data_IF_149293397938
#
_entry.id   IF_149293397938
#
_cell.length_a   1.000
_cell.length_b   1.000
_cell.length_c   1.000
_cell.angle_alpha   90.00
_cell.angle_beta   90.00
_cell.angle_gamma   90.00
#
_symmetry.space_group_name_H-M   'P 1'
#
loop_
_entity.id
_entity.type
_entity.pdbx_description
1 polymer ?
2 polymer ?
3 water ?
#
# COMPACT_ATOMS: atom_id res chain seq x y z
N UNK A 13 -16.53 24.66 9.67
CA UNK A 13 -17.02 23.67 8.69
C UNK A 13 -18.43 23.11 8.97
N UNK A 14 -19.40 23.83 8.42
CA UNK A 14 -20.63 23.23 7.94
C UNK A 14 -20.34 22.69 6.54
N UNK A 15 -19.20 23.05 5.97
CA UNK A 15 -18.86 22.57 4.63
C UNK A 15 -18.32 21.09 4.57
N UNK A 16 -18.92 20.33 3.64
CA UNK A 16 -18.53 18.97 3.32
C UNK A 16 -18.07 19.00 1.87
N UNK A 17 -17.31 17.99 1.50
CA UNK A 17 -16.82 17.78 0.16
C UNK A 17 -17.04 16.30 -0.17
N UNK A 18 -18.01 15.98 -1.03
CA UNK A 18 -18.26 14.56 -1.33
C UNK A 18 -17.09 13.99 -2.16
N UNK A 19 -16.82 12.69 -1.97
CA UNK A 19 -15.66 12.03 -2.57
C UNK A 19 -15.73 12.18 -4.07
N UNK A 20 -16.93 11.95 -4.61
CA UNK A 20 -17.26 11.97 -6.03
C UNK A 20 -16.81 13.26 -6.75
N UNK A 21 -16.60 14.32 -6.01
CA UNK A 21 -16.40 15.63 -6.56
C UNK A 21 -14.96 16.04 -6.61
N UNK A 22 -14.07 15.20 -6.06
CA UNK A 22 -12.67 15.55 -5.95
C UNK A 22 -11.88 15.12 -7.19
N UNK A 23 -11.15 16.07 -7.75
CA UNK A 23 -10.30 15.80 -8.87
C UNK A 23 -8.89 15.64 -8.31
N UNK A 24 -8.28 14.45 -8.49
CA UNK A 24 -6.90 14.19 -8.03
C UNK A 24 -5.85 15.16 -8.60
N UNK A 25 -4.87 15.53 -7.79
CA UNK A 25 -3.73 16.32 -8.26
C UNK A 25 -2.67 15.46 -8.95
N UNK A 26 -1.61 16.11 -9.43
CA UNK A 26 -0.44 15.41 -9.92
C UNK A 26 0.66 15.27 -8.85
N UNK A 27 0.35 15.66 -7.61
CA UNK A 27 1.31 15.56 -6.52
C UNK A 27 1.40 14.11 -6.11
N UNK A 28 2.63 13.65 -5.83
CA UNK A 28 2.76 12.28 -5.33
C UNK A 28 2.04 12.20 -4.01
N UNK A 29 1.58 11.00 -3.67
CA UNK A 29 1.12 10.71 -2.31
C UNK A 29 2.24 10.76 -1.27
N UNK A 30 1.78 10.83 -0.02
CA UNK A 30 2.68 10.86 1.09
C UNK A 30 2.30 9.77 2.02
N UNK A 31 3.26 8.98 2.43
CA UNK A 31 2.98 7.87 3.35
C UNK A 31 3.07 8.42 4.73
N UNK A 32 1.99 8.26 5.51
CA UNK A 32 1.93 8.83 6.87
C UNK A 32 2.34 7.82 7.91
N UNK A 33 1.95 6.58 7.69
CA UNK A 33 2.16 5.51 8.64
C UNK A 33 2.22 4.24 7.88
N UNK A 34 3.15 3.35 8.25
CA UNK A 34 3.32 2.08 7.54
C UNK A 34 3.85 0.98 8.46
N UNK A 35 2.97 0.25 9.10
CA UNK A 35 3.38 -0.80 10.03
C UNK A 35 2.28 -1.84 10.19
N UNK A 36 2.66 -3.06 10.52
CA UNK A 36 1.72 -4.19 10.79
C UNK A 36 0.82 -4.51 9.60
N UNK A 37 1.24 -4.19 8.37
CA UNK A 37 0.44 -4.44 7.19
C UNK A 37 -0.60 -3.38 7.00
N UNK A 38 -0.44 -2.27 7.70
CA UNK A 38 -1.37 -1.19 7.66
C UNK A 38 -0.65 0.11 7.29
N UNK A 39 -1.28 0.85 6.42
CA UNK A 39 -0.65 1.95 5.76
C UNK A 39 -1.62 3.13 5.62
N UNK A 40 -1.22 4.33 5.97
CA UNK A 40 -2.06 5.51 5.72
C UNK A 40 -1.33 6.39 4.72
N UNK A 41 -2.07 6.97 3.80
CA UNK A 41 -1.53 7.92 2.84
C UNK A 41 -2.40 9.17 2.67
N UNK A 42 -1.76 10.25 2.26
CA UNK A 42 -2.43 11.50 1.92
C UNK A 42 -2.30 11.68 0.42
N UNK A 43 -3.42 11.90 -0.25
CA UNK A 43 -3.38 12.49 -1.55
C UNK A 43 -3.93 13.89 -1.41
N UNK A 44 -3.30 14.84 -2.05
CA UNK A 44 -3.71 16.23 -2.03
C UNK A 44 -4.47 16.61 -3.28
N UNK A 45 -5.53 17.38 -3.09
CA UNK A 45 -6.27 17.93 -4.23
C UNK A 45 -6.72 19.36 -3.96
N UNK A 46 -6.73 20.12 -5.03
CA UNK A 46 -7.38 21.42 -5.09
C UNK A 46 -8.82 21.25 -4.62
N UNK A 47 -9.26 22.26 -3.88
CA UNK A 47 -10.64 22.43 -3.41
C UNK A 47 -11.56 22.61 -4.65
N UNK A 48 -12.53 21.72 -4.85
CA UNK A 48 -13.29 21.68 -6.10
C UNK A 48 -14.33 22.82 -6.20
N UNK A 49 -14.82 23.26 -5.03
CA UNK A 49 -15.69 24.44 -4.89
C UNK A 49 -14.89 25.68 -5.17
N UNK A 50 -15.34 26.47 -6.15
CA UNK A 50 -14.80 27.82 -6.41
C UNK A 50 -14.86 28.76 -5.21
N UNK A 51 -14.01 29.79 -5.22
CA UNK A 51 -14.09 30.86 -4.24
C UNK A 51 -13.44 30.59 -2.89
N UNK A 52 -12.67 29.50 -2.77
CA UNK A 52 -11.84 29.26 -1.58
C UNK A 52 -10.49 28.62 -2.00
N UNK A 53 -9.51 29.47 -2.28
CA UNK A 53 -8.13 29.02 -2.57
C UNK A 53 -7.26 28.82 -1.29
N UNK A 54 -7.88 28.89 -0.12
CA UNK A 54 -7.15 28.73 1.13
C UNK A 54 -7.51 27.39 1.81
N UNK A 55 -8.24 26.54 1.08
CA UNK A 55 -8.57 25.20 1.57
C UNK A 55 -7.79 24.11 0.79
N UNK A 56 -7.01 23.33 1.53
CA UNK A 56 -6.48 22.04 1.03
C UNK A 56 -7.41 20.87 1.34
N UNK A 57 -7.63 20.02 0.31
CA UNK A 57 -8.29 18.74 0.47
C UNK A 57 -7.25 17.63 0.55
N UNK A 58 -7.41 16.83 1.58
CA UNK A 58 -6.51 15.71 1.84
C UNK A 58 -7.37 14.49 1.85
N UNK A 59 -7.21 13.66 0.80
CA UNK A 59 -7.84 12.34 0.77
C UNK A 59 -6.97 11.34 1.54
N UNK A 60 -7.43 10.95 2.71
CA UNK A 60 -6.75 9.98 3.53
C UNK A 60 -7.14 8.58 3.12
N UNK A 61 -6.17 7.74 2.74
CA UNK A 61 -6.45 6.36 2.40
C UNK A 61 -5.81 5.48 3.43
N UNK A 62 -6.55 4.50 3.89
CA UNK A 62 -6.03 3.56 4.84
C UNK A 62 -6.17 2.16 4.25
N UNK A 63 -5.08 1.45 4.07
CA UNK A 63 -4.99 0.23 3.28
C UNK A 63 -4.39 -0.91 4.10
N UNK A 64 -4.84 -2.12 3.92
CA UNK A 64 -4.25 -3.24 4.67
C UNK A 64 -3.83 -4.38 3.81
N UNK A 65 -2.69 -4.97 4.11
CA UNK A 65 -2.37 -6.28 3.59
C UNK A 65 -2.06 -7.23 4.73
N UNK A 66 -2.52 -6.90 5.92
CA UNK A 66 -2.37 -7.75 7.09
C UNK A 66 -3.12 -9.07 6.98
N UNK A 67 -2.57 -10.13 7.58
CA UNK A 67 -3.21 -11.45 7.51
C UNK A 67 -4.51 -11.53 8.34
N UNK A 68 -4.65 -10.70 9.37
CA UNK A 68 -5.91 -10.59 10.13
C UNK A 68 -6.66 -9.32 9.75
N UNK A 69 -7.96 -9.31 9.96
CA UNK A 69 -8.71 -8.06 9.77
C UNK A 69 -8.30 -7.01 10.79
N UNK A 70 -8.56 -5.76 10.43
CA UNK A 70 -8.21 -4.61 11.25
C UNK A 70 -9.48 -3.87 11.60
N UNK A 71 -9.76 -3.68 12.88
CA UNK A 71 -11.04 -3.10 13.33
C UNK A 71 -10.76 -1.87 14.17
N UNK A 72 -11.82 -1.18 14.57
CA UNK A 72 -11.81 0.01 15.42
C UNK A 72 -10.84 1.08 14.99
N UNK A 73 -10.88 1.42 13.72
CA UNK A 73 -9.95 2.42 13.16
C UNK A 73 -10.42 3.83 13.39
N UNK A 74 -9.65 4.59 14.15
CA UNK A 74 -9.86 6.03 14.26
C UNK A 74 -8.58 6.81 13.98
N UNK A 75 -8.76 7.75 13.07
CA UNK A 75 -7.71 8.65 12.66
C UNK A 75 -8.11 10.06 13.08
N UNK A 76 -7.22 10.73 13.82
CA UNK A 76 -7.40 12.11 14.24
C UNK A 76 -6.25 12.98 13.81
N UNK A 77 -6.50 14.28 13.70
CA UNK A 77 -5.40 15.22 13.44
C UNK A 77 -5.55 16.58 14.11
N UNK A 78 -4.41 17.29 14.22
CA UNK A 78 -4.31 18.64 14.75
C UNK A 78 -3.41 19.45 13.87
N UNK A 79 -3.55 20.74 13.95
CA UNK A 79 -2.93 21.64 12.99
C UNK A 79 -2.59 22.93 13.82
N UNK A 80 -1.66 23.77 13.41
CA UNK A 80 -1.46 25.09 14.06
C UNK A 80 -2.69 25.96 14.29
N UNK A 81 -2.84 26.50 15.52
CA UNK A 81 -3.88 27.46 15.99
C UNK A 81 -4.46 28.32 14.86
N UNK A 82 -3.55 28.91 14.10
CA UNK A 82 -3.83 29.76 12.95
C UNK A 82 -4.55 29.13 11.73
N UNK A 83 -4.69 27.81 11.73
CA UNK A 83 -5.42 27.11 10.67
C UNK A 83 -6.35 26.10 11.32
N UNK A 84 -7.28 25.61 10.53
CA UNK A 84 -8.24 24.67 11.03
C UNK A 84 -8.15 23.39 10.20
N UNK A 85 -8.69 22.33 10.78
CA UNK A 85 -8.78 21.03 10.18
C UNK A 85 -10.11 20.38 10.51
N UNK A 86 -10.76 19.82 9.49
CA UNK A 86 -11.97 19.04 9.68
C UNK A 86 -11.85 17.67 9.04
N UNK A 87 -12.36 16.65 9.72
CA UNK A 87 -12.44 15.32 9.20
C UNK A 87 -13.90 14.87 9.00
N UNK A 88 -14.23 14.67 7.74
CA UNK A 88 -15.49 14.04 7.35
C UNK A 88 -15.47 12.58 7.76
N UNK A 89 -16.63 11.99 7.98
CA UNK A 89 -16.63 10.59 8.44
C UNK A 89 -15.93 9.72 7.39
N UNK A 90 -15.30 8.66 7.86
CA UNK A 90 -14.62 7.73 6.98
C UNK A 90 -15.63 6.85 6.30
N UNK A 91 -15.25 6.29 5.16
CA UNK A 91 -16.01 5.31 4.40
C UNK A 91 -16.39 4.10 5.24
N UNK A 92 -15.60 3.79 6.30
CA UNK A 92 -15.79 2.66 7.22
C UNK A 92 -14.75 2.61 8.38
N UNK A 93 -14.73 1.52 9.17
CA UNK A 93 -13.73 1.41 10.27
C UNK A 93 -13.01 0.07 10.40
N UNK A 94 -13.26 -0.88 9.52
CA UNK A 94 -12.51 -2.12 9.55
C UNK A 94 -12.08 -2.56 8.16
N UNK A 95 -11.18 -3.53 8.12
CA UNK A 95 -10.72 -4.05 6.84
C UNK A 95 -10.60 -5.55 6.95
N UNK A 96 -10.91 -6.22 5.86
CA UNK A 96 -10.75 -7.67 5.81
C UNK A 96 -9.27 -8.05 5.77
N UNK A 97 -9.02 -9.25 6.25
CA UNK A 97 -7.75 -9.91 6.10
C UNK A 97 -7.40 -9.93 4.65
N UNK A 98 -6.12 -10.05 4.36
CA UNK A 98 -5.65 -10.21 3.01
C UNK A 98 -6.18 -11.52 2.37
N UNK A 99 -6.73 -11.38 1.18
CA UNK A 99 -7.23 -12.51 0.44
C UNK A 99 -6.70 -12.37 -0.99
N UNK A 100 -5.92 -13.38 -1.41
CA UNK A 100 -5.28 -13.36 -2.73
C UNK A 100 -6.25 -13.23 -3.91
N UNK A 101 -7.49 -13.71 -3.77
CA UNK A 101 -8.42 -13.71 -4.89
C UNK A 101 -9.10 -12.38 -5.06
N UNK A 102 -9.38 -11.67 -3.95
CA UNK A 102 -10.14 -10.40 -4.07
C UNK A 102 -9.22 -9.21 -4.16
N UNK A 103 -9.81 -8.14 -4.69
CA UNK A 103 -9.23 -6.81 -4.79
C UNK A 103 -8.95 -6.22 -3.38
N UNK A 104 -7.86 -5.46 -3.21
CA UNK A 104 -7.54 -4.94 -1.87
C UNK A 104 -8.58 -3.88 -1.56
N UNK A 105 -8.93 -3.74 -0.29
CA UNK A 105 -9.90 -2.75 0.12
C UNK A 105 -9.21 -1.56 0.75
N UNK A 106 -9.87 -0.43 0.68
CA UNK A 106 -9.42 0.81 1.25
C UNK A 106 -10.54 1.50 2.06
N UNK A 107 -10.18 2.09 3.19
CA UNK A 107 -11.01 3.09 3.83
C UNK A 107 -10.58 4.44 3.33
N UNK A 108 -11.55 5.28 2.98
CA UNK A 108 -11.27 6.64 2.55
C UNK A 108 -11.87 7.61 3.58
N UNK A 109 -11.20 8.74 3.80
CA UNK A 109 -11.67 9.74 4.72
C UNK A 109 -11.19 11.04 4.19
N UNK A 110 -12.12 11.99 4.00
CA UNK A 110 -11.77 13.34 3.57
C UNK A 110 -11.44 14.28 4.71
N UNK A 111 -10.41 15.05 4.47
CA UNK A 111 -9.80 15.87 5.49
C UNK A 111 -9.63 17.25 4.87
N UNK A 112 -10.19 18.24 5.54
CA UNK A 112 -10.18 19.61 5.04
C UNK A 112 -9.22 20.45 5.89
N UNK A 113 -8.58 21.38 5.24
CA UNK A 113 -7.57 22.15 5.89
C UNK A 113 -7.60 23.60 5.45
N UNK A 114 -7.95 24.48 6.39
CA UNK A 114 -8.12 25.91 6.13
C UNK A 114 -6.90 26.67 6.61
N UNK A 115 -6.18 27.26 5.67
CA UNK A 115 -4.97 28.02 5.93
C UNK A 115 -5.09 29.47 5.35
N UNK A 116 -5.99 30.28 5.94
CA UNK A 116 -6.15 31.70 5.55
C UNK A 116 -4.83 32.43 5.46
N UNK A 117 -4.05 32.42 6.53
CA UNK A 117 -2.78 33.16 6.60
C UNK A 117 -1.67 32.62 5.70
N UNK A 118 -1.83 31.39 5.20
CA UNK A 118 -0.95 30.84 4.14
C UNK A 118 0.49 30.49 4.61
N UNK A 119 0.59 30.01 5.84
CA UNK A 119 1.86 29.55 6.40
C UNK A 119 2.15 28.05 6.15
N UNK A 120 3.39 27.66 6.47
CA UNK A 120 3.84 26.29 6.37
C UNK A 120 2.91 25.35 7.16
N UNK A 121 2.28 24.38 6.48
CA UNK A 121 1.48 23.35 7.13
C UNK A 121 2.34 22.26 7.81
N UNK A 122 2.01 22.01 9.09
CA UNK A 122 2.41 20.84 9.84
C UNK A 122 1.15 20.25 10.46
N UNK A 123 1.20 18.96 10.76
CA UNK A 123 0.01 18.23 11.16
C UNK A 123 0.43 17.14 12.11
N UNK A 124 -0.20 17.05 13.28
CA UNK A 124 -0.06 15.87 14.15
C UNK A 124 -1.22 14.91 13.95
N UNK A 125 -1.04 13.63 14.25
CA UNK A 125 -2.09 12.68 14.06
C UNK A 125 -2.01 11.63 15.14
N UNK A 126 -3.15 10.99 15.35
CA UNK A 126 -3.27 9.88 16.27
C UNK A 126 -3.98 8.78 15.47
N UNK A 127 -3.56 7.56 15.65
CA UNK A 127 -4.20 6.46 14.94
C UNK A 127 -4.36 5.35 15.90
N UNK A 128 -5.58 4.86 16.02
CA UNK A 128 -5.88 3.74 16.87
C UNK A 128 -6.49 2.70 15.98
N UNK A 129 -6.08 1.47 16.19
CA UNK A 129 -6.73 0.42 15.43
C UNK A 129 -6.53 -0.88 16.20
N UNK A 130 -7.25 -1.91 15.77
CA UNK A 130 -7.19 -3.22 16.44
C UNK A 130 -6.98 -4.27 15.46
N UNK A 131 -6.16 -5.24 15.82
CA UNK A 131 -5.81 -6.35 14.95
C UNK A 131 -5.63 -7.59 15.85
N UNK A 132 -6.53 -8.55 15.77
CA UNK A 132 -6.51 -9.67 16.70
C UNK A 132 -6.75 -9.22 18.14
N UNK A 133 -5.92 -9.75 19.04
CA UNK A 133 -5.99 -9.42 20.48
C UNK A 133 -5.26 -8.13 20.80
N UNK A 134 -4.75 -7.45 19.78
CA UNK A 134 -3.81 -6.35 20.03
C UNK A 134 -4.46 -5.03 19.59
N UNK A 135 -4.31 -4.03 20.44
CA UNK A 135 -4.61 -2.65 20.10
C UNK A 135 -3.29 -1.88 19.88
N UNK A 136 -3.34 -0.92 18.94
CA UNK A 136 -2.20 -0.08 18.56
C UNK A 136 -2.53 1.42 18.67
N UNK A 137 -1.60 2.17 19.22
CA UNK A 137 -1.81 3.60 19.39
C UNK A 137 -0.58 4.34 18.87
N UNK A 138 -0.77 5.06 17.79
CA UNK A 138 0.30 5.80 17.20
C UNK A 138 -0.01 7.24 17.34
N UNK A 139 1.05 8.00 17.56
CA UNK A 139 0.97 9.44 17.48
C UNK A 139 2.19 9.89 16.69
N UNK A 140 1.98 10.63 15.62
CA UNK A 140 3.08 11.22 14.90
C UNK A 140 2.72 12.46 14.12
N UNK A 141 3.45 12.68 13.03
CA UNK A 141 3.30 13.92 12.35
C UNK A 141 3.67 13.88 10.91
N UNK A 142 3.23 14.93 10.21
CA UNK A 142 3.37 15.04 8.76
C UNK A 142 3.79 16.49 8.39
N UNK A 143 4.76 16.65 7.49
CA UNK A 143 5.04 17.97 6.98
C UNK A 143 5.31 18.03 5.48
N UNK A 144 4.99 17.00 4.70
CA UNK A 144 5.17 17.06 3.25
C UNK A 144 3.88 17.51 2.62
N UNK A 145 3.57 18.79 2.78
CA UNK A 145 2.35 19.39 2.19
C UNK A 145 2.74 20.25 1.01
N UNK A 146 1.86 20.39 0.04
CA UNK A 146 2.16 21.31 -1.06
C UNK A 146 2.17 22.73 -0.51
N UNK A 147 3.10 23.53 -1.02
CA UNK A 147 3.22 24.93 -0.56
C UNK A 147 1.87 25.64 -0.71
N UNK A 148 1.47 26.42 0.29
CA UNK A 148 0.10 26.93 0.38
C UNK A 148 -0.36 27.88 -0.71
N UNK A 149 0.53 28.42 -1.55
CA UNK A 149 0.16 29.32 -2.64
C UNK A 149 -0.36 28.50 -3.80
N UNK A 150 0.02 27.24 -3.84
CA UNK A 150 -0.28 26.41 -4.96
C UNK A 150 -1.65 25.79 -4.84
N UNK A 151 -2.36 26.04 -3.74
CA UNK A 151 -3.58 25.29 -3.46
C UNK A 151 -4.75 25.53 -4.46
N UNK A 152 -4.72 26.66 -5.16
CA UNK A 152 -5.59 26.94 -6.29
C UNK A 152 -5.13 26.32 -7.62
N UNK A 153 -3.83 26.23 -7.85
CA UNK A 153 -3.28 25.76 -9.14
C UNK A 153 -2.92 24.24 -9.29
N UNK A 154 -3.68 23.32 -8.67
CA UNK A 154 -3.43 21.86 -8.73
C UNK A 154 -4.60 21.10 -9.35
N UNK B 3 4.59 28.09 16.01
CA UNK B 3 3.11 28.25 15.88
C UNK B 3 2.55 27.04 16.57
N UNK B 4 1.85 27.25 17.68
CA UNK B 4 1.49 26.09 18.45
C UNK B 4 0.21 25.49 17.93
N UNK B 5 0.03 24.22 18.30
CA UNK B 5 -0.99 23.39 17.71
C UNK B 5 -2.33 23.53 18.39
N UNK B 6 -3.38 23.36 17.58
CA UNK B 6 -4.74 23.22 18.06
C UNK B 6 -4.96 21.87 18.73
N UNK B 7 -6.22 21.59 19.07
CA UNK B 7 -6.59 20.33 19.66
C UNK B 7 -6.76 19.33 18.54
N UNK B 8 -6.81 18.05 18.88
CA UNK B 8 -7.09 17.02 17.90
C UNK B 8 -8.55 17.00 17.60
N UNK B 9 -8.82 16.99 16.30
CA UNK B 9 -10.13 16.82 15.76
C UNK B 9 -10.32 15.37 15.28
N UNK B 10 -11.53 14.85 15.40
CA UNK B 10 -11.91 13.62 14.74
C UNK B 10 -13.27 13.83 14.02
N UNK B 11 -13.84 12.76 13.50
CA UNK B 11 -15.15 12.87 12.90
C UNK B 11 -16.22 12.47 13.89
N UNK B 12 -17.41 13.10 13.73
CA UNK B 12 -18.65 12.68 14.44
C UNK B 12 -18.87 11.18 14.27
N UNK B 13 -18.71 10.43 15.35
CA UNK B 13 -19.07 9.01 15.41
C UNK B 13 -20.47 8.87 15.98
N UNK C 13 8.95 -27.55 -13.04
CA UNK C 13 8.21 -26.38 -13.52
C UNK C 13 7.17 -26.63 -14.62
N UNK C 14 6.55 -27.82 -14.61
CA UNK C 14 5.24 -27.98 -15.25
C UNK C 14 4.17 -27.65 -14.21
N UNK C 15 4.60 -27.47 -12.95
CA UNK C 15 3.71 -27.05 -11.84
C UNK C 15 3.17 -25.61 -11.91
N UNK C 16 1.84 -25.51 -11.85
CA UNK C 16 1.13 -24.27 -11.68
C UNK C 16 0.35 -24.36 -10.36
N UNK C 17 0.10 -23.21 -9.78
CA UNK C 17 -0.71 -23.07 -8.58
C UNK C 17 -1.74 -21.95 -8.87
N UNK C 18 -3.02 -22.28 -9.05
CA UNK C 18 -4.00 -21.20 -9.30
C UNK C 18 -4.22 -20.39 -8.00
N UNK C 19 -4.54 -19.12 -8.19
CA UNK C 19 -4.65 -18.14 -7.13
C UNK C 19 -5.73 -18.59 -6.14
N UNK C 20 -6.84 -19.08 -6.71
CA UNK C 20 -8.03 -19.56 -5.98
C UNK C 20 -7.69 -20.57 -4.88
N UNK C 21 -6.58 -21.29 -5.06
CA UNK C 21 -6.27 -22.47 -4.26
C UNK C 21 -5.34 -22.20 -3.09
N UNK C 22 -4.87 -20.96 -3.01
CA UNK C 22 -3.89 -20.58 -2.00
C UNK C 22 -4.59 -20.13 -0.73
N UNK C 23 -4.19 -20.71 0.39
CA UNK C 23 -4.71 -20.31 1.66
C UNK C 23 -3.63 -19.49 2.32
N UNK C 24 -3.96 -18.23 2.63
CA UNK C 24 -3.00 -17.27 3.22
C UNK C 24 -2.46 -17.75 4.56
N UNK C 25 -1.18 -17.48 4.83
CA UNK C 25 -0.59 -17.81 6.14
C UNK C 25 -0.87 -16.73 7.16
N UNK C 26 -0.29 -16.90 8.34
CA UNK C 26 -0.31 -15.88 9.37
C UNK C 26 0.94 -15.00 9.41
N UNK C 27 1.83 -15.20 8.46
CA UNK C 27 3.07 -14.44 8.42
C UNK C 27 2.73 -13.04 7.94
N UNK C 28 3.37 -12.04 8.55
CA UNK C 28 3.18 -10.71 8.03
C UNK C 28 3.74 -10.67 6.63
N UNK C 29 3.22 -9.76 5.82
CA UNK C 29 3.80 -9.45 4.53
C UNK C 29 5.17 -8.75 4.67
N UNK C 30 5.83 -8.73 3.54
CA UNK C 30 7.14 -8.09 3.48
C UNK C 30 7.12 -7.14 2.36
N UNK C 31 7.61 -5.96 2.62
CA UNK C 31 7.64 -4.95 1.58
C UNK C 31 8.92 -5.13 0.85
N UNK C 32 8.81 -5.29 -0.47
CA UNK C 32 9.98 -5.50 -1.34
C UNK C 32 10.51 -4.21 -1.93
N UNK C 33 9.59 -3.37 -2.35
CA UNK C 33 9.89 -2.16 -3.04
C UNK C 33 8.81 -1.17 -2.75
N UNK C 34 9.17 0.08 -2.52
CA UNK C 34 8.20 1.13 -2.22
C UNK C 34 8.70 2.49 -2.68
N UNK C 35 8.37 2.88 -3.88
CA UNK C 35 8.77 4.17 -4.44
C UNK C 35 7.79 4.62 -5.55
N UNK C 36 7.71 5.92 -5.78
CA UNK C 36 6.85 6.57 -6.82
C UNK C 36 5.37 6.14 -6.77
N UNK C 37 4.88 5.82 -5.57
CA UNK C 37 3.52 5.42 -5.41
C UNK C 37 3.30 3.98 -5.76
N UNK C 38 4.40 3.27 -5.93
CA UNK C 38 4.37 1.90 -6.38
C UNK C 38 5.05 1.02 -5.34
N UNK C 39 4.42 -0.09 -5.08
CA UNK C 39 4.79 -0.93 -3.99
C UNK C 39 4.68 -2.42 -4.34
N UNK C 40 5.70 -3.20 -4.04
CA UNK C 40 5.63 -4.65 -4.19
C UNK C 40 5.69 -5.30 -2.82
N UNK C 41 4.87 -6.32 -2.59
CA UNK C 41 4.82 -7.08 -1.35
C UNK C 41 4.81 -8.57 -1.60
N UNK C 42 5.40 -9.33 -0.68
CA UNK C 42 5.33 -10.77 -0.66
C UNK C 42 4.36 -11.20 0.46
N UNK C 43 3.43 -12.05 0.14
CA UNK C 43 2.76 -12.83 1.16
C UNK C 43 3.18 -14.29 0.98
N UNK C 44 3.51 -14.96 2.06
CA UNK C 44 3.90 -16.35 2.04
C UNK C 44 2.74 -17.28 2.39
N UNK C 45 2.64 -18.37 1.61
CA UNK C 45 1.72 -19.47 1.97
C UNK C 45 2.36 -20.81 1.77
N UNK C 46 1.91 -21.72 2.64
CA UNK C 46 2.01 -23.16 2.50
C UNK C 46 1.57 -23.55 1.10
N UNK C 47 2.35 -24.46 0.52
CA UNK C 47 2.03 -25.13 -0.73
C UNK C 47 0.73 -25.93 -0.53
N UNK C 48 -0.32 -25.62 -1.29
CA UNK C 48 -1.65 -26.22 -1.05
C UNK C 48 -1.74 -27.68 -1.48
N UNK C 49 -0.96 -28.04 -2.52
CA UNK C 49 -0.78 -29.44 -2.98
C UNK C 49 0.02 -30.27 -1.97
N UNK C 50 -0.60 -31.34 -1.46
CA UNK C 50 0.11 -32.31 -0.60
C UNK C 50 1.35 -32.90 -1.25
N UNK C 51 2.23 -33.43 -0.41
CA UNK C 51 3.37 -34.18 -0.89
C UNK C 51 4.57 -33.37 -1.35
N UNK C 52 4.58 -32.06 -1.11
CA UNK C 52 5.79 -31.25 -1.37
C UNK C 52 5.91 -30.13 -0.29
N UNK C 53 6.59 -30.48 0.81
CA UNK C 53 6.91 -29.53 1.89
C UNK C 53 8.15 -28.64 1.63
N UNK C 54 8.75 -28.78 0.45
CA UNK C 54 9.97 -28.04 0.12
C UNK C 54 9.65 -26.92 -0.91
N UNK C 55 8.37 -26.65 -1.10
CA UNK C 55 7.95 -25.52 -1.92
C UNK C 55 7.32 -24.41 -1.06
N UNK C 56 7.92 -23.23 -1.15
CA UNK C 56 7.25 -21.99 -0.70
C UNK C 56 6.48 -21.33 -1.83
N UNK C 57 5.24 -20.90 -1.52
CA UNK C 57 4.45 -20.03 -2.38
C UNK C 57 4.57 -18.60 -1.93
N UNK C 58 4.90 -17.75 -2.88
CA UNK C 58 5.04 -16.33 -2.64
C UNK C 58 4.03 -15.64 -3.52
N UNK C 59 2.98 -15.10 -2.91
CA UNK C 59 2.03 -14.25 -3.63
C UNK C 59 2.61 -12.84 -3.71
N UNK C 60 3.00 -12.42 -4.90
CA UNK C 60 3.49 -11.07 -5.13
C UNK C 60 2.33 -10.13 -5.44
N UNK C 61 2.17 -9.06 -4.63
CA UNK C 61 1.20 -8.03 -4.93
C UNK C 61 1.94 -6.82 -5.33
N UNK C 62 1.42 -6.14 -6.33
CA UNK C 62 1.96 -4.90 -6.81
C UNK C 62 0.83 -3.87 -6.82
N UNK C 63 0.99 -2.82 -6.05
CA UNK C 63 -0.08 -1.89 -5.74
C UNK C 63 0.34 -0.49 -6.12
N UNK C 64 -0.59 0.31 -6.58
CA UNK C 64 -0.25 1.71 -6.88
C UNK C 64 -1.16 2.74 -6.27
N UNK C 65 -0.61 3.81 -5.72
CA UNK C 65 -1.44 5.00 -5.45
C UNK C 65 -0.86 6.21 -6.16
N UNK C 66 -0.11 5.94 -7.22
CA UNK C 66 0.41 6.96 -8.11
C UNK C 66 -0.67 7.79 -8.80
N UNK C 67 -0.36 9.05 -9.05
CA UNK C 67 -1.31 9.93 -9.74
C UNK C 67 -1.45 9.60 -11.25
N UNK C 68 -0.42 9.00 -11.85
CA UNK C 68 -0.46 8.51 -13.24
C UNK C 68 -0.61 7.02 -13.25
N UNK C 69 -1.05 6.47 -14.37
CA UNK C 69 -1.06 5.01 -14.52
C UNK C 69 0.35 4.51 -14.67
N UNK C 70 0.49 3.23 -14.37
CA UNK C 70 1.76 2.57 -14.39
C UNK C 70 1.67 1.45 -15.39
N UNK C 71 2.57 1.42 -16.37
CA UNK C 71 2.48 0.37 -17.44
C UNK C 71 3.80 -0.35 -17.58
N UNK C 72 3.80 -1.34 -18.45
CA UNK C 72 4.94 -2.19 -18.78
C UNK C 72 5.62 -2.83 -17.56
N UNK C 73 4.82 -3.41 -16.68
CA UNK C 73 5.39 -3.93 -15.43
C UNK C 73 5.97 -5.31 -15.62
N UNK C 74 7.28 -5.45 -15.40
CA UNK C 74 7.89 -6.77 -15.29
C UNK C 74 8.72 -6.94 -14.02
N UNK C 75 8.39 -8.01 -13.31
CA UNK C 75 9.06 -8.41 -12.10
C UNK C 75 9.75 -9.77 -12.40
N UNK C 76 11.05 -9.82 -12.12
CA UNK C 76 11.86 -11.03 -12.24
C UNK C 76 12.53 -11.37 -10.91
N UNK C 77 12.97 -12.62 -10.77
CA UNK C 77 13.75 -12.98 -9.60
C UNK C 77 14.76 -14.13 -9.83
N UNK C 78 15.78 -14.16 -8.99
CA UNK C 78 16.84 -15.16 -9.00
C UNK C 78 17.04 -15.64 -7.57
N UNK C 79 17.61 -16.81 -7.44
CA UNK C 79 17.62 -17.51 -6.15
C UNK C 79 18.95 -18.29 -6.17
N UNK C 80 19.51 -18.71 -5.06
CA UNK C 80 20.68 -19.62 -5.06
C UNK C 80 20.56 -20.89 -5.91
N UNK C 81 21.59 -21.16 -6.74
CA UNK C 81 21.77 -22.37 -7.58
C UNK C 81 21.09 -23.63 -7.06
N UNK C 82 21.28 -23.85 -5.78
CA UNK C 82 20.70 -24.95 -5.03
C UNK C 82 19.16 -24.99 -4.90
N UNK C 83 18.48 -23.90 -5.28
CA UNK C 83 17.01 -23.88 -5.28
C UNK C 83 16.59 -23.31 -6.58
N UNK C 84 15.32 -23.49 -6.88
CA UNK C 84 14.80 -22.94 -8.11
C UNK C 84 13.61 -22.02 -7.79
N UNK C 85 13.22 -21.24 -8.78
CA UNK C 85 12.15 -20.28 -8.66
C UNK C 85 11.41 -20.20 -9.98
N UNK C 86 10.09 -20.17 -9.91
CA UNK C 86 9.27 -20.01 -11.10
C UNK C 86 8.32 -18.89 -10.89
N UNK C 87 8.03 -18.13 -11.95
CA UNK C 87 7.00 -17.10 -11.91
C UNK C 87 5.84 -17.37 -12.89
N UNK C 88 4.65 -17.62 -12.33
CA UNK C 88 3.46 -17.72 -13.13
C UNK C 88 3.13 -16.36 -13.73
N UNK C 89 2.40 -16.30 -14.84
CA UNK C 89 2.08 -15.00 -15.42
C UNK C 89 1.34 -14.16 -14.37
N UNK C 90 1.53 -12.85 -14.44
CA UNK C 90 0.83 -11.94 -13.54
C UNK C 90 -0.59 -11.76 -13.99
N UNK C 91 -1.44 -11.39 -13.06
CA UNK C 91 -2.82 -11.03 -13.35
C UNK C 91 -2.95 -9.96 -14.43
N UNK C 92 -1.91 -9.13 -14.64
CA UNK C 92 -1.89 -8.01 -15.58
C UNK C 92 -0.52 -7.28 -15.65
N UNK C 93 -0.41 -6.16 -16.35
CA UNK C 93 0.86 -5.41 -16.41
C UNK C 93 0.74 -3.89 -16.33
N UNK C 94 -0.45 -3.36 -16.06
CA UNK C 94 -0.60 -1.94 -15.77
C UNK C 94 -1.55 -1.66 -14.62
N UNK C 95 -1.53 -0.43 -14.14
CA UNK C 95 -2.49 -0.03 -13.11
C UNK C 95 -3.00 1.36 -13.42
N UNK C 96 -4.26 1.57 -13.10
CA UNK C 96 -4.84 2.91 -13.25
C UNK C 96 -4.23 3.91 -12.24
N UNK C 97 -4.34 5.16 -12.62
CA UNK C 97 -4.08 6.28 -11.76
C UNK C 97 -4.94 6.14 -10.56
N UNK C 98 -4.51 6.77 -9.48
CA UNK C 98 -5.32 6.86 -8.26
C UNK C 98 -6.64 7.60 -8.53
N UNK C 99 -7.71 6.98 -8.08
CA UNK C 99 -9.03 7.55 -8.22
C UNK C 99 -9.73 7.39 -6.90
N UNK C 100 -10.08 8.53 -6.26
CA UNK C 100 -10.64 8.51 -4.91
C UNK C 100 -11.97 7.74 -4.80
N UNK C 101 -12.72 7.64 -5.89
CA UNK C 101 -14.02 7.00 -5.87
C UNK C 101 -13.91 5.48 -5.92
N UNK C 102 -12.95 4.95 -6.68
CA UNK C 102 -12.87 3.48 -6.86
C UNK C 102 -11.93 2.85 -5.89
N UNK C 103 -12.12 1.53 -5.78
CA UNK C 103 -11.26 0.64 -5.01
C UNK C 103 -9.84 0.56 -5.62
N UNK C 104 -8.81 0.44 -4.77
CA UNK C 104 -7.43 0.34 -5.28
C UNK C 104 -7.28 -0.95 -6.03
N UNK C 105 -6.51 -0.93 -7.10
CA UNK C 105 -6.28 -2.15 -7.86
C UNK C 105 -4.94 -2.79 -7.50
N UNK C 106 -4.87 -4.09 -7.72
CA UNK C 106 -3.65 -4.85 -7.49
C UNK C 106 -3.32 -5.73 -8.70
N UNK C 107 -2.05 -5.88 -9.01
CA UNK C 107 -1.57 -6.98 -9.82
C UNK C 107 -1.09 -8.11 -8.91
N UNK C 108 -1.50 -9.33 -9.22
CA UNK C 108 -1.04 -10.47 -8.47
C UNK C 108 -0.18 -11.34 -9.36
N UNK C 109 0.84 -11.97 -8.76
CA UNK C 109 1.73 -12.83 -9.50
C UNK C 109 2.15 -13.90 -8.55
N UNK C 110 1.93 -15.15 -8.92
CA UNK C 110 2.37 -16.25 -8.09
C UNK C 110 3.81 -16.72 -8.39
N UNK C 111 4.54 -16.92 -7.31
CA UNK C 111 5.96 -17.16 -7.35
C UNK C 111 6.18 -18.43 -6.53
N UNK C 112 6.81 -19.41 -7.19
CA UNK C 112 7.07 -20.71 -6.60
C UNK C 112 8.56 -20.83 -6.30
N UNK C 113 8.85 -21.47 -5.21
CA UNK C 113 10.20 -21.54 -4.74
C UNK C 113 10.52 -22.94 -4.19
N UNK C 114 11.43 -23.65 -4.86
CA UNK C 114 11.80 -25.03 -4.48
C UNK C 114 13.13 -25.03 -3.76
N UNK C 115 13.10 -25.46 -2.50
CA UNK C 115 14.26 -25.51 -1.63
C UNK C 115 14.42 -26.94 -1.06
N UNK C 116 14.80 -27.92 -1.90
CA UNK C 116 15.00 -29.31 -1.45
C UNK C 116 15.93 -29.37 -0.25
N UNK C 117 17.14 -28.79 -0.40
CA UNK C 117 18.20 -28.84 0.61
C UNK C 117 17.87 -28.07 1.93
N UNK C 118 16.88 -27.18 1.89
CA UNK C 118 16.36 -26.48 3.07
C UNK C 118 17.34 -25.45 3.72
N UNK C 119 18.08 -24.74 2.86
CA UNK C 119 18.99 -23.66 3.32
C UNK C 119 18.27 -22.27 3.38
N UNK C 120 18.97 -21.30 3.98
CA UNK C 120 18.47 -19.93 4.06
C UNK C 120 18.14 -19.40 2.66
N UNK C 121 16.90 -18.95 2.47
CA UNK C 121 16.46 -18.27 1.26
C UNK C 121 16.93 -16.82 1.20
N UNK C 122 17.55 -16.46 0.08
CA UNK C 122 17.74 -15.09 -0.40
C UNK C 122 17.27 -15.05 -1.82
N UNK C 123 16.94 -13.85 -2.28
CA UNK C 123 16.27 -13.65 -3.57
C UNK C 123 16.66 -12.31 -4.10
N UNK C 124 17.13 -12.25 -5.34
CA UNK C 124 17.33 -11.01 -6.09
C UNK C 124 16.16 -10.73 -7.05
N UNK C 125 15.88 -9.46 -7.32
CA UNK C 125 14.76 -9.13 -8.16
C UNK C 125 15.15 -7.96 -9.06
N UNK C 126 14.44 -7.90 -10.16
CA UNK C 126 14.54 -6.81 -11.07
C UNK C 126 13.10 -6.34 -11.26
N UNK C 127 12.88 -5.04 -11.32
CA UNK C 127 11.53 -4.54 -11.58
C UNK C 127 11.67 -3.44 -12.58
N UNK C 128 10.87 -3.51 -13.62
CA UNK C 128 10.80 -2.47 -14.63
C UNK C 128 9.37 -2.00 -14.65
N UNK C 129 9.20 -0.71 -14.79
CA UNK C 129 7.84 -0.24 -14.98
C UNK C 129 7.94 1.13 -15.59
N UNK C 130 6.78 1.60 -16.03
CA UNK C 130 6.69 2.86 -16.78
C UNK C 130 5.63 3.72 -16.19
N UNK C 131 5.91 5.00 -16.06
CA UNK C 131 4.96 5.94 -15.49
C UNK C 131 5.14 7.24 -16.24
N UNK C 132 4.15 7.68 -17.01
CA UNK C 132 4.32 8.86 -17.83
C UNK C 132 5.47 8.69 -18.83
N UNK C 133 6.31 9.73 -18.94
CA UNK C 133 7.47 9.75 -19.84
C UNK C 133 8.67 9.02 -19.24
N UNK C 134 8.51 8.38 -18.08
CA UNK C 134 9.68 7.87 -17.35
C UNK C 134 9.63 6.35 -17.20
N UNK C 135 10.75 5.70 -17.48
CA UNK C 135 10.95 4.29 -17.19
C UNK C 135 11.78 4.19 -15.91
N UNK C 136 11.45 3.17 -15.09
CA UNK C 136 12.16 2.86 -13.84
C UNK C 136 12.77 1.45 -13.84
N UNK C 137 14.01 1.35 -13.41
CA UNK C 137 14.70 0.06 -13.42
C UNK C 137 15.30 -0.15 -12.06
N UNK C 138 14.76 -1.14 -11.35
CA UNK C 138 15.20 -1.39 -10.01
C UNK C 138 15.76 -2.75 -9.91
N UNK C 139 16.82 -2.89 -9.14
CA UNK C 139 17.42 -4.20 -8.87
C UNK C 139 17.69 -4.25 -7.40
N UNK C 140 17.19 -5.22 -6.69
CA UNK C 140 17.55 -5.39 -5.32
C UNK C 140 17.29 -6.77 -4.79
N UNK C 141 16.97 -6.85 -3.51
CA UNK C 141 16.95 -8.15 -2.90
C UNK C 141 16.10 -8.25 -1.68
N UNK C 142 15.82 -9.51 -1.32
CA UNK C 142 14.93 -9.86 -0.22
C UNK C 142 15.51 -11.01 0.64
N UNK C 143 15.53 -10.86 1.97
CA UNK C 143 15.89 -11.99 2.84
C UNK C 143 14.93 -12.32 3.99
N UNK C 144 13.73 -11.75 4.04
CA UNK C 144 12.79 -12.02 5.12
C UNK C 144 11.84 -13.14 4.73
N UNK C 145 12.38 -14.34 4.67
CA UNK C 145 11.59 -15.52 4.29
C UNK C 145 11.32 -16.35 5.50
N UNK C 146 10.21 -17.06 5.57
CA UNK C 146 10.02 -17.94 6.73
C UNK C 146 11.05 -19.05 6.70
N UNK C 147 11.51 -19.46 7.87
CA UNK C 147 12.54 -20.50 7.90
C UNK C 147 11.99 -21.74 7.18
N UNK C 148 12.87 -22.36 6.39
CA UNK C 148 12.45 -23.43 5.47
C UNK C 148 11.81 -24.69 6.07
N UNK C 149 11.90 -24.92 7.39
CA UNK C 149 11.33 -26.12 8.03
C UNK C 149 9.87 -25.90 8.26
N UNK C 150 9.50 -24.62 8.32
CA UNK C 150 8.14 -24.25 8.63
C UNK C 150 7.23 -24.29 7.41
N UNK C 151 7.76 -24.56 6.22
CA UNK C 151 6.98 -24.43 4.98
C UNK C 151 5.77 -25.36 4.82
N UNK C 152 5.78 -26.49 5.55
CA UNK C 152 4.62 -27.36 5.68
C UNK C 152 3.61 -26.92 6.73
N UNK C 153 4.09 -26.30 7.83
CA UNK C 153 3.25 -25.91 8.98
C UNK C 153 2.65 -24.47 9.01
N UNK C 154 2.27 -23.92 7.85
CA UNK C 154 1.71 -22.55 7.75
C UNK C 154 0.34 -22.40 7.08
N UNK D 4 25.83 -19.41 -4.32
CA UNK D 4 25.71 -18.39 -5.40
C UNK D 4 24.42 -18.52 -6.20
N UNK D 5 24.09 -17.43 -6.89
CA UNK D 5 22.76 -17.23 -7.46
C UNK D 5 22.63 -17.85 -8.84
N UNK D 6 21.42 -18.33 -9.12
CA UNK D 6 21.03 -18.77 -10.44
C UNK D 6 20.72 -17.55 -11.30
N UNK D 7 20.17 -17.82 -12.50
CA UNK D 7 19.85 -16.75 -13.44
C UNK D 7 18.51 -16.17 -13.07
N UNK D 8 18.18 -15.02 -13.62
CA UNK D 8 16.89 -14.41 -13.39
C UNK D 8 15.86 -15.09 -14.25
N UNK D 9 14.78 -15.50 -13.56
CA UNK D 9 13.60 -16.03 -14.17
C UNK D 9 12.52 -14.95 -14.34
N UNK D 10 11.76 -15.02 -15.41
CA UNK D 10 10.54 -14.23 -15.50
C UNK D 10 9.41 -15.15 -15.96
N UNK D 11 8.26 -14.54 -16.25
CA UNK D 11 7.16 -15.31 -16.80
C UNK D 11 7.15 -15.32 -18.35
N UNK D 12 6.60 -16.42 -18.90
CA UNK D 12 6.23 -16.55 -20.33
C UNK D 12 5.35 -15.38 -20.80
N UNK D 13 5.94 -14.40 -21.49
CA UNK D 13 5.19 -13.30 -22.12
C UNK D 13 4.78 -13.59 -23.57
#
# INVERSE_FOLDING_TARGET
MHHHHHHMELSLASITVPLESIKPSNILPVTVYDQHGFRILFHFARDPLPGRSDVLVVVVSMLSTAPQPIRNIVFQSAVPKVMKVKLQPPSGTELPAFNPIVHPSAITQVLLLANPQKEKVRLRYKLTFTMGDQTYNEMGDVDQFPPPETWGSL
DDDDFGGFEAAETFD
MHHHHHHMELSLASITVPLESIKPSNILPVTVYDQHGFRILFHFARDPLPGRSDVLVVVVSMLSTAPQPIRNIVFQSAVPKVMKVKLQPPSGTELPAFNPIVHPSAITQVLLLANPQKEKVRLRYKLTFTMGDQTYNEMGDVDQFPPPETWGSL
DDDDFGGFEAAETFD
#
